data_IF_085579933365
#
_entry.id   IF_085579933365
#
_cell.length_a   1.000
_cell.length_b   1.000
_cell.length_c   1.000
_cell.angle_alpha   90.00
_cell.angle_beta   90.00
_cell.angle_gamma   90.00
#
_symmetry.space_group_name_H-M   'P 1'
#
loop_
_entity.id
_entity.type
_entity.pdbx_description
1 polymer ?
#
# COMPACT_ATOMS: atom_id res chain seq x y z
N UNK A 1 -0.61 -5.26 2.21
CA UNK A 1 0.65 -5.91 0.60
C UNK A 1 -0.22 -6.01 -0.50
N UNK A 2 0.40 -5.77 -1.71
CA UNK A 2 -0.58 -6.16 -2.69
C UNK A 2 0.55 -7.31 -4.16
N UNK A 3 0.06 -8.23 -4.18
CA UNK A 3 0.60 -9.06 -5.28
C UNK A 3 1.76 -8.42 -6.07
N UNK A 4 1.68 -7.27 -6.41
CA UNK A 4 2.42 -6.51 -7.49
C UNK A 4 3.88 -6.32 -6.91
N UNK A 5 3.67 -6.09 -5.71
CA UNK A 5 5.19 -5.43 -4.75
C UNK A 5 6.11 -6.74 -4.23
N UNK A 6 5.63 -8.09 -4.79
CA UNK A 6 6.24 -9.56 -4.79
C UNK A 6 6.10 -9.90 -6.31
N UNK A 7 6.49 -8.82 -7.12
CA UNK A 7 6.09 -9.40 -8.39
C UNK A 7 5.52 -10.54 -9.00
N UNK A 8 4.44 -10.85 -8.39
CA UNK A 8 2.98 -11.54 -8.83
C UNK A 8 2.04 -10.57 -9.87
N UNK A 9 1.83 -10.68 -10.82
CA UNK A 9 1.21 -9.94 -11.90
C UNK A 9 -0.14 -9.82 -12.05
N UNK A 10 -0.59 -10.24 -10.36
CA UNK A 10 -2.15 -10.38 -10.32
C UNK A 10 -2.71 -9.28 -9.55
N UNK A 11 -4.45 -9.24 -9.45
CA UNK A 11 -5.20 -7.56 -9.15
C UNK A 11 -5.61 -8.75 -7.51
N UNK A 12 -4.44 -8.81 -6.61
CA UNK A 12 -5.08 -9.24 -5.51
C UNK A 12 -3.87 -8.17 -4.46
N UNK A 13 -4.81 -7.96 -3.31
CA UNK A 13 -3.88 -7.75 -1.91
C UNK A 13 -4.39 -8.27 -0.63
N UNK A 14 -3.89 -8.15 0.36
CA UNK A 14 -3.91 -8.62 1.37
C UNK A 14 -3.93 -7.39 2.73
N UNK A 15 -4.47 -7.51 3.52
CA UNK A 15 -4.44 -6.51 4.60
C UNK A 15 -4.73 -7.08 5.95
N UNK A 16 -4.21 -6.52 7.12
CA UNK A 16 -4.04 -6.14 8.63
C UNK A 16 -4.44 -5.08 9.46
N UNK A 17 -5.52 -5.09 9.77
CA UNK A 17 -6.45 -3.84 10.09
C UNK A 17 -7.02 -4.39 11.62
N UNK A 18 -6.19 -4.03 12.90
CA UNK A 18 -7.28 -3.79 14.06
C UNK A 18 -7.42 -5.53 14.41
N UNK A 19 -6.61 -6.16 14.23
CA UNK A 19 -6.32 -7.60 14.28
C UNK A 19 -7.68 -8.65 13.72
N UNK A 20 -8.01 -7.32 12.19
CA UNK A 20 -8.73 -8.36 10.96
C UNK A 20 -7.48 -8.41 9.82
N UNK A 21 -7.24 -9.67 9.51
CA UNK A 21 -7.06 -9.97 8.20
C UNK A 21 -7.45 -10.28 7.39
N UNK A 22 -7.53 -10.07 6.30
CA UNK A 22 -8.15 -10.14 5.03
C UNK A 22 -7.20 -10.24 3.61
N UNK A 23 -7.97 -10.91 2.77
CA UNK A 23 -7.64 -10.30 1.04
C UNK A 23 -8.98 -10.35 -0.06
N UNK A 24 -8.52 -9.73 -0.89
CA UNK A 24 -9.58 -9.38 -2.13
C UNK A 24 -8.66 -9.51 -3.36
N UNK A 25 -9.52 -10.20 -3.95
CA UNK A 25 -9.08 -10.54 -6.01
C UNK A 25 -9.80 -9.53 -6.38
N UNK A 26 -9.63 -9.00 -8.08
CA UNK A 26 -9.75 -7.55 -8.64
C UNK A 26 -10.91 -6.64 -7.36
N UNK A 27 -10.12 -6.28 -6.97
CA UNK A 27 -11.09 -4.96 -6.35
C UNK A 27 -11.80 -4.05 -7.15
N UNK A 28 -12.54 -3.19 -6.70
CA UNK A 28 -13.24 -2.13 -7.06
C UNK A 28 -13.83 -1.10 -5.59
N UNK A 29 -13.32 -0.06 -6.13
CA UNK A 29 -13.73 1.01 -4.66
C UNK A 29 -14.85 1.86 -4.92
N UNK A 30 -15.90 1.84 -4.29
CA UNK A 30 -16.80 3.37 -3.81
C UNK A 30 -15.99 3.71 -2.87
N UNK A 31 -15.89 5.15 -3.06
CA UNK A 31 -15.21 6.05 -2.01
C UNK A 31 -16.49 6.98 -1.90
N UNK A 32 -16.00 7.93 -0.77
CA UNK A 32 -16.53 8.89 -0.26
C UNK A 32 -16.02 10.35 -0.77
N UNK A 33 -16.94 11.22 -0.45
CA UNK A 33 -16.43 12.80 -0.49
C UNK A 33 -15.55 12.83 0.63
N UNK A 34 -16.17 12.46 1.78
CA UNK A 34 -15.32 13.00 2.79
C UNK A 34 -13.70 12.64 2.80
N UNK A 35 -12.93 13.39 3.41
CA UNK A 35 -11.31 13.06 3.21
C UNK A 35 -11.11 13.23 4.65
N UNK A 36 -9.79 12.34 4.60
CA UNK A 36 -8.99 11.77 5.70
C UNK A 36 -7.75 12.64 6.16
N UNK A 37 -6.86 12.91 6.31
CA UNK A 37 -5.42 13.08 6.93
C UNK A 37 -4.79 11.98 7.11
N UNK A 38 -3.40 11.90 7.02
CA UNK A 38 -2.62 10.77 7.76
C UNK A 38 -1.45 10.83 7.43
N UNK A 39 -0.65 10.25 8.18
CA UNK A 39 0.38 9.74 7.30
C UNK A 39 0.82 8.29 6.97
N UNK A 40 0.94 7.54 6.09
CA UNK A 40 1.34 6.70 4.67
C UNK A 40 2.75 6.61 4.96
N UNK A 41 3.00 5.39 5.26
CA UNK A 41 4.13 4.64 4.65
C UNK A 41 4.03 3.88 3.81
N UNK A 42 4.88 2.90 3.09
CA UNK A 42 5.00 1.69 2.15
C UNK A 42 5.89 0.99 2.04
N UNK A 43 5.92 -0.31 2.24
CA UNK A 43 6.96 -0.94 1.90
C UNK A 43 8.27 -0.79 1.09
N UNK A 44 7.48 -0.41 0.27
CA UNK A 44 8.36 0.12 -1.59
C UNK A 44 9.43 1.27 -1.13
N UNK A 45 9.07 1.73 -0.18
CA UNK A 45 9.61 2.95 0.01
C UNK A 45 10.34 2.82 2.23
N UNK A 46 11.33 1.96 1.83
CA UNK A 46 11.40 2.04 3.24
C UNK A 46 11.98 3.58 4.28
N UNK A 47 11.06 3.76 5.37
CA UNK A 47 11.29 4.80 6.08
C UNK A 47 10.70 6.26 5.83
N UNK A 48 10.12 5.64 4.65
CA UNK A 48 9.52 7.06 4.46
C UNK A 48 8.29 7.24 4.60
N UNK A 49 7.42 8.23 5.01
CA UNK A 49 6.43 8.54 5.75
C UNK A 49 5.57 10.23 5.29
N UNK A 50 4.70 9.96 4.74
CA UNK A 50 4.12 11.60 4.86
C UNK A 50 2.75 11.69 4.86
N UNK A 51 2.30 12.73 5.20
CA UNK A 51 0.34 13.39 5.22
C UNK A 51 0.03 12.62 3.97
N UNK A 52 -0.73 11.80 3.82
CA UNK A 52 -1.42 11.31 2.43
C UNK A 52 -3.13 11.49 2.25
N UNK A 53 -3.18 12.52 1.51
CA UNK A 53 -4.78 12.49 1.66
C UNK A 53 -5.39 11.43 1.53
N UNK A 54 -6.79 11.02 1.71
CA UNK A 54 -7.27 9.33 1.11
C UNK A 54 -8.94 9.76 1.29
N UNK A 55 -9.97 9.07 0.97
CA UNK A 55 -11.29 8.86 1.53
C UNK A 55 -11.67 8.33 2.91
N UNK A 56 -12.23 9.32 3.56
CA UNK A 56 -12.49 9.09 4.76
C UNK A 56 -12.66 7.63 4.85
N UNK A 57 -14.51 7.10 4.15
CA UNK A 57 -14.68 5.94 3.88
C UNK A 57 -14.59 4.88 2.57
N UNK A 58 -14.41 3.90 2.46
CA UNK A 58 -14.43 3.34 1.23
C UNK A 58 -14.82 1.66 1.46
N UNK A 59 -15.63 1.30 0.37
CA UNK A 59 -16.26 0.50 0.36
C UNK A 59 -15.65 -0.29 -0.77
N UNK A 60 -15.32 -1.73 -0.52
CA UNK A 60 -14.39 -2.68 -1.58
C UNK A 60 -15.16 -4.09 -1.78
N UNK A 61 -15.24 -3.87 -2.91
CA UNK A 61 -16.24 -5.27 -3.96
C UNK A 61 -15.13 -5.69 -4.44
N UNK A 62 -15.22 -7.16 -4.39
CA UNK A 62 -14.31 -8.06 -5.18
C UNK A 62 -14.48 -9.74 -5.32
N UNK A 63 -13.67 -10.41 -5.10
CA UNK A 63 -14.07 -11.87 -4.84
C UNK A 63 -13.28 -12.46 -4.24
N UNK A 64 -12.93 -13.12 -3.13
CA UNK A 64 -12.01 -14.42 -2.42
C UNK A 64 -11.33 -15.06 -2.72
N UNK A 65 -10.25 -15.63 -2.66
CA UNK A 65 -9.50 -16.86 -3.00
C UNK A 65 -10.55 -18.24 -4.21
N UNK A 66 -11.73 -18.17 -3.28
CA UNK A 66 -12.52 -19.20 -3.73
C UNK A 66 -13.74 -18.69 -4.83
N UNK A 67 -13.18 -17.86 -4.97
CA UNK A 67 -14.27 -16.87 -6.51
C UNK A 67 -15.48 -16.34 -5.87
N UNK A 68 -15.74 -16.22 -4.60
CA UNK A 68 -17.08 -15.69 -4.02
C UNK A 68 -16.89 -14.41 -4.04
N UNK A 69 -18.23 -13.53 -4.22
CA UNK A 69 -18.29 -11.99 -4.15
C UNK A 69 -18.14 -11.64 -2.40
N UNK A 70 -17.42 -10.86 -2.21
CA UNK A 70 -17.30 -10.17 -1.22
C UNK A 70 -17.31 -8.40 -0.93
N UNK A 71 -18.09 -7.90 0.20
CA UNK A 71 -17.72 -6.64 0.00
C UNK A 71 -17.16 -6.06 1.58
N UNK A 72 -16.26 -5.34 1.86
CA UNK A 72 -15.88 -4.46 2.97
C UNK A 72 -15.79 -3.23 2.91
N UNK A 73 -16.48 -2.88 3.92
CA UNK A 73 -16.69 -1.52 4.16
C UNK A 73 -16.15 -1.04 5.28
N UNK A 74 -14.76 0.27 4.70
CA UNK A 74 -13.80 0.45 6.04
C UNK A 74 -14.23 1.71 6.08
N UNK A 75 -13.79 2.11 7.44
CA UNK A 75 -13.31 3.85 7.42
C UNK A 75 -12.49 4.21 8.17
N UNK A 76 -11.83 5.43 7.82
CA UNK A 76 -10.36 5.58 8.62
C UNK A 76 -9.46 4.97 7.87
N UNK A 77 -8.63 4.06 9.57
CA UNK A 77 -7.42 3.43 8.54
C UNK A 77 -8.00 1.94 8.07
N UNK A 78 -8.86 1.28 7.83
CA UNK A 78 -9.09 0.65 7.18
C UNK A 78 -9.29 1.03 5.44
N UNK A 79 -10.20 2.20 5.59
CA UNK A 79 -10.49 2.88 4.24
C UNK A 79 -9.08 3.40 3.87
N UNK A 80 -8.01 3.57 4.57
CA UNK A 80 -6.85 4.24 3.69
C UNK A 80 -6.25 3.20 3.23
N UNK A 81 -6.09 2.02 4.12
CA UNK A 81 -5.72 0.35 3.40
C UNK A 81 -6.32 -0.03 2.15
N UNK A 82 -7.11 -0.08 2.17
CA UNK A 82 -7.50 -0.63 0.81
C UNK A 82 -7.62 0.35 -0.08
N UNK A 83 -7.44 1.79 -0.06
CA UNK A 83 -7.22 2.59 -0.95
C UNK A 83 -5.50 2.42 -1.86
N UNK A 84 -4.80 2.20 -0.19
CA UNK A 84 -3.50 2.40 -0.64
C UNK A 84 -3.22 0.99 -1.27
N UNK A 85 -3.61 -0.24 -0.79
CA UNK A 85 -3.37 -1.07 -1.74
C UNK A 85 -3.87 -1.83 -3.04
N UNK A 86 -5.10 -0.85 -3.36
CA UNK A 86 -6.17 -1.25 -5.00
C UNK A 86 -4.71 -0.18 -5.50
N UNK A 87 -4.34 1.10 -5.12
CA UNK A 87 -3.58 2.01 -5.42
C UNK A 87 -2.53 0.94 -6.19
N UNK A 88 -1.58 -0.27 -5.68
CA UNK A 88 -0.63 -0.39 -5.78
C UNK A 88 -1.06 -1.55 -7.54
N UNK A 89 -2.17 -2.27 -7.55
CA UNK A 89 -2.48 -2.92 -8.66
C UNK A 89 -2.93 -1.71 -9.59
N UNK A 90 -3.02 -0.71 -9.21
CA UNK A 90 -2.82 0.28 -11.06
C UNK A 90 -1.83 1.12 -11.03
N UNK A 91 -1.01 0.56 -10.27
CA UNK A 91 0.88 0.96 -10.74
C UNK A 91 0.60 2.76 -10.08
N UNK A 92 -0.18 2.92 -8.90
CA UNK A 92 0.00 3.59 -8.03
C UNK A 92 0.39 3.76 -6.99
N UNK A 93 1.20 4.58 -6.30
CA UNK A 93 1.76 4.68 -5.00
C UNK A 93 1.82 5.98 -4.39
N UNK A 94 1.61 5.76 -2.83
CA UNK A 94 1.40 6.59 -1.95
C UNK A 94 2.07 8.44 -2.35
N UNK A 95 3.39 7.97 -2.72
CA UNK A 95 4.07 9.39 -3.32
C UNK A 95 3.21 9.77 -4.39
N UNK A 96 2.31 9.34 -5.45
CA UNK A 96 1.77 10.29 -6.41
C UNK A 96 0.61 10.92 -5.69
N UNK A 97 -0.02 10.50 -4.38
CA UNK A 97 -1.33 11.24 -3.96
C UNK A 97 -1.04 12.51 -3.54
N UNK A 98 0.60 12.84 -2.56
CA UNK A 98 0.80 13.68 -2.18
C UNK A 98 0.59 15.58 -2.66
N UNK A 99 0.99 16.18 -1.76
CA UNK A 99 0.81 17.42 -2.34
C UNK A 99 2.34 17.72 -3.52
N UNK A 100 1.73 18.85 -3.57
CA UNK A 100 3.78 19.15 -5.02
C UNK A 100 4.75 19.41 -3.86
N UNK A 101 4.71 19.87 -3.01
CA UNK A 101 5.73 20.16 -2.01
C UNK A 101 5.93 18.63 -1.12
N UNK A 102 5.16 18.21 -0.92
CA UNK A 102 5.31 17.03 -0.09
C UNK A 102 6.05 15.55 -1.40
N UNK A 103 5.73 16.03 -2.38
CA UNK A 103 6.47 15.08 -3.19
C UNK A 103 7.82 15.22 -3.94
N UNK A 104 7.68 16.32 -4.31
CA UNK A 104 9.12 17.12 -4.28
C UNK A 104 10.21 16.68 -3.21
N UNK A 105 9.50 16.34 -1.92
CA UNK A 105 10.36 16.61 -0.98
C UNK A 105 10.21 14.99 -0.92
N UNK A 106 9.62 14.29 -0.82
CA UNK A 106 9.72 12.64 -1.12
C UNK A 106 10.53 12.23 -2.06
N UNK A 107 10.31 12.46 -3.19
CA UNK A 107 11.42 12.33 -4.67
C UNK A 107 12.60 12.95 -3.72
N UNK A 108 13.01 13.90 -3.74
CA UNK A 108 14.88 14.31 -3.22
C UNK A 108 15.02 12.74 -1.90
N UNK A 109 14.27 12.63 -0.48
CA UNK A 109 14.47 11.51 0.08
C UNK A 109 15.26 10.49 -0.12
N UNK A 110 13.71 9.89 -1.24
CA UNK A 110 13.99 8.42 -2.16
C UNK A 110 15.59 8.53 -2.69
N UNK A 111 15.80 10.03 -3.41
CA UNK A 111 17.27 9.80 -3.91
C UNK A 111 18.21 9.48 -3.08
N UNK A 112 18.60 10.26 -2.05
CA UNK A 112 19.10 10.67 -1.29
C UNK A 112 19.32 9.38 -0.34
N UNK A 113 18.22 8.13 -0.31
CA UNK A 113 18.48 7.13 0.21
C UNK A 113 19.72 6.16 0.63
N UNK A 114 19.82 5.25 0.99
CA UNK A 114 21.13 4.58 0.98
C UNK A 114 20.65 3.27 -0.01
N UNK A 115 19.19 2.43 0.10
CA UNK A 115 18.92 1.43 -0.40
C UNK A 115 18.54 2.15 -1.88
N UNK A 116 18.19 3.21 -2.06
CA UNK A 116 18.04 3.40 -3.55
C UNK A 116 19.54 3.91 -3.95
N UNK A 117 20.46 3.88 -3.55
CA UNK A 117 21.95 4.05 -4.14
C UNK A 117 22.70 2.57 -4.20
N UNK A 118 22.21 1.59 -3.28
CA UNK A 118 22.71 0.50 -3.29
C UNK A 118 21.54 -0.44 -4.41
N UNK A 119 20.46 -0.04 -4.63
CA UNK A 119 20.36 -0.66 -6.24
C UNK A 119 20.53 0.27 -7.25
N UNK A 120 20.90 0.86 -7.53
CA UNK A 120 21.64 1.63 -8.42
C UNK A 120 22.86 1.20 -8.44
N UNK A 121 23.62 0.96 -7.65
CA UNK A 121 25.18 0.42 -8.00
C UNK A 121 25.50 -0.50 -8.04
N UNK A 122 24.62 -1.50 -7.51
CA UNK A 122 25.16 -3.04 -8.11
C UNK A 122 23.92 -3.98 -8.95
N UNK A 123 23.53 -3.24 -9.16
CA UNK A 123 22.39 -3.84 -10.55
C UNK A 123 21.50 -5.16 -9.76
N UNK A 124 21.67 -5.54 -8.75
CA UNK A 124 20.92 -6.49 -7.89
C UNK A 124 19.88 -5.98 -6.93
N UNK A 125 18.73 -6.60 -7.43
CA UNK A 125 17.27 -6.55 -7.19
C UNK A 125 17.45 -5.69 -5.54
N UNK A 126 16.95 -4.73 -5.65
CA UNK A 126 16.80 -5.03 -3.73
C UNK A 126 16.56 -5.93 -2.97
N UNK A 127 16.96 -6.29 -2.06
CA UNK A 127 16.96 -7.18 -0.76
C UNK A 127 15.94 -6.66 -0.20
N UNK A 128 14.32 -7.37 -0.49
CA UNK A 128 13.19 -7.22 0.45
C UNK A 128 13.43 -6.92 1.81
N UNK A 129 13.80 -6.06 2.24
CA UNK A 129 13.90 -6.33 4.08
C UNK A 129 12.51 -6.88 4.56
N UNK A 130 12.31 -7.34 4.98
CA UNK A 130 10.84 -7.46 6.33
C UNK A 130 10.95 -7.01 6.98
N UNK A 131 9.64 -6.03 6.83
CA UNK A 131 9.51 -5.18 8.33
C UNK A 131 9.08 -5.76 9.80
N UNK A 132 9.95 -5.64 10.49
CA UNK A 132 9.75 -6.35 11.97
C UNK A 132 8.44 -5.89 12.51
N UNK A 133 7.36 -5.56 11.92
CA UNK A 133 6.12 -4.94 11.83
C UNK A 133 5.08 -5.63 10.67
N UNK A 134 6.00 -6.63 10.05
CA UNK A 134 5.16 -7.30 8.94
C UNK A 134 4.62 -8.58 9.41
N UNK A 135 3.20 -9.16 9.77
CA UNK A 135 2.86 -10.48 10.12
C UNK A 135 3.06 -11.27 9.35
N UNK A 136 3.75 -11.05 7.85
CA UNK A 136 4.39 -12.25 7.32
C UNK A 136 5.24 -12.94 7.70
N UNK A 137 5.88 -12.68 8.88
CA UNK A 137 7.27 -13.43 9.41
C UNK A 137 6.92 -14.37 10.71
N UNK A 138 5.60 -14.21 10.97
CA UNK A 138 5.47 -14.79 12.20
C UNK A 138 4.51 -16.03 11.34
N UNK A 139 5.27 -16.75 10.79
CA UNK A 139 5.00 -18.44 10.86
C UNK A 139 5.94 -19.10 12.07
N UNK A 140 4.64 -19.91 12.63
CA UNK A 140 5.26 -20.72 13.85
C UNK A 140 5.83 -21.76 13.17
#
# INVERSE_FOLDING_TARGET
>A
LAAPQIGVPLRVFTWDVDDEVGHLVNPVLDLSDELQDGEEGCLSFPELRYNTPRAMRAVAKGFNMYGDPVMIEGSEFLARALQHETDHLDGILFVDRLSEEDRKAAMKEIRESEWFGLASSTGQEPIIKVSPHSTFGRGN
#
